data_IF_856540728144
#
_entry.id   IF_856540728144
#
_cell.length_a   1.000
_cell.length_b   1.000
_cell.length_c   1.000
_cell.angle_alpha   90.00
_cell.angle_beta   90.00
_cell.angle_gamma   90.00
#
_symmetry.space_group_name_H-M   'P 1'
#
loop_
_entity.id
_entity.type
_entity.pdbx_description
1 polymer ?
#
# COMPACT_ATOMS: atom_id res chain seq x y z
N UNK A 1 9.47 0.55 35.60
CA UNK A 1 8.18 0.52 34.99
C UNK A 1 6.92 0.29 35.88
N UNK A 2 5.80 0.49 36.05
CA UNK A 2 5.03 0.18 36.91
C UNK A 2 4.17 -1.12 36.21
N UNK A 3 3.75 -1.70 37.04
CA UNK A 3 3.04 -3.51 36.46
C UNK A 3 1.77 -2.69 35.29
N UNK A 4 1.39 -1.72 36.04
CA UNK A 4 -0.08 -1.35 35.62
C UNK A 4 0.15 -0.82 33.92
N UNK A 5 1.18 -0.37 34.00
CA UNK A 5 1.72 0.81 32.75
C UNK A 5 1.89 -0.76 31.49
N UNK A 6 2.51 -1.81 31.95
CA UNK A 6 2.75 -2.64 31.26
C UNK A 6 1.58 -3.36 30.64
N UNK A 7 0.58 -3.57 31.90
CA UNK A 7 -0.85 -4.00 30.96
C UNK A 7 -1.36 -3.38 30.33
N UNK A 8 -1.65 -2.03 30.53
CA UNK A 8 -2.33 -1.13 29.62
C UNK A 8 -1.00 -0.89 28.37
N UNK A 9 0.00 -1.13 27.92
CA UNK A 9 0.54 -1.08 26.79
C UNK A 9 0.32 -2.66 26.11
N UNK A 10 0.09 -4.04 26.65
CA UNK A 10 -0.23 -4.86 26.34
C UNK A 10 -1.62 -5.18 25.75
N UNK A 11 -2.43 -4.62 26.92
CA UNK A 11 -3.90 -4.23 26.38
C UNK A 11 -4.05 -3.65 24.82
N UNK A 12 -3.47 -2.65 24.74
CA UNK A 12 -3.41 -1.63 23.48
C UNK A 12 -2.68 -1.84 22.11
N UNK A 13 -1.90 -3.22 22.39
CA UNK A 13 -1.14 -3.69 21.61
C UNK A 13 -2.07 -4.89 20.58
N UNK A 14 -2.94 -5.40 21.55
CA UNK A 14 -3.86 -6.63 21.53
C UNK A 14 -4.82 -6.09 20.18
N UNK A 15 -5.90 -4.88 21.08
CA UNK A 15 -6.35 -3.84 20.05
C UNK A 15 -5.81 -3.43 18.89
N UNK A 16 -4.50 -3.08 18.20
CA UNK A 16 -3.80 -2.82 17.63
C UNK A 16 -3.86 -3.85 16.52
N UNK A 17 -3.61 -4.84 17.10
CA UNK A 17 -3.26 -6.00 16.24
C UNK A 17 -5.34 -7.14 15.92
N UNK A 18 -5.99 -6.64 16.63
CA UNK A 18 -6.79 -7.26 16.35
C UNK A 18 -7.98 -6.08 15.08
N UNK A 19 -7.36 -5.02 15.29
CA UNK A 19 -7.71 -4.09 13.85
C UNK A 19 -6.84 -4.26 12.72
N UNK A 20 -6.07 -4.83 12.77
CA UNK A 20 -5.12 -5.10 12.00
C UNK A 20 -5.37 -5.86 11.11
N UNK A 21 -5.92 -7.22 11.97
CA UNK A 21 -6.63 -8.42 10.96
C UNK A 21 -7.71 -7.66 10.96
N UNK A 22 -9.10 -7.15 10.89
CA UNK A 22 -9.93 -6.98 10.76
C UNK A 22 -10.05 -6.12 9.44
N UNK A 23 -9.09 -5.01 9.19
CA UNK A 23 -9.19 -3.85 8.36
C UNK A 23 -7.47 -4.08 7.66
N UNK A 24 -7.40 -4.83 6.74
CA UNK A 24 -5.97 -5.16 6.35
C UNK A 24 -5.59 -4.21 5.30
N UNK A 25 -6.34 -3.33 5.20
CA UNK A 25 -5.80 -2.52 3.92
C UNK A 25 -5.05 -1.61 5.08
N UNK A 26 -5.23 -1.33 6.31
CA UNK A 26 -4.73 0.24 7.37
C UNK A 26 -3.74 -0.49 7.47
N UNK A 27 -2.99 -1.59 7.31
CA UNK A 27 -1.29 -1.92 7.47
C UNK A 27 -0.89 -2.43 6.39
N UNK A 28 -1.51 -2.14 5.23
CA UNK A 28 -0.74 -2.56 3.89
C UNK A 28 0.57 -0.89 3.35
N UNK A 29 1.48 -1.53 3.41
CA UNK A 29 2.35 -0.95 2.81
C UNK A 29 2.55 -0.92 1.46
N UNK A 30 2.50 -0.02 0.61
CA UNK A 30 3.18 0.07 -0.69
C UNK A 30 4.82 0.07 -0.88
N UNK A 31 5.44 -0.69 -1.86
CA UNK A 31 6.46 -0.55 -2.06
C UNK A 31 7.01 0.58 -1.61
N UNK A 32 7.78 0.63 -0.44
CA UNK A 32 8.99 1.63 -0.12
C UNK A 32 10.30 1.19 -0.54
N UNK A 33 11.06 2.21 -1.18
CA UNK A 33 12.47 2.08 -1.31
C UNK A 33 13.40 1.90 -0.62
N UNK A 34 13.98 0.48 -0.70
CA UNK A 34 15.38 0.41 0.55
C UNK A 34 16.52 0.95 0.34
N UNK A 35 17.61 1.18 1.11
CA UNK A 35 18.20 2.48 1.21
C UNK A 35 19.16 0.96 0.31
N UNK A 36 20.19 0.87 -0.93
CA UNK A 36 20.86 0.69 -1.73
C UNK A 36 21.72 1.64 -2.27
N UNK A 37 22.53 1.51 -2.08
CA UNK A 37 23.83 2.13 -2.50
C UNK A 37 23.93 1.44 -4.25
N UNK A 38 23.39 2.43 -5.55
CA UNK A 38 23.80 0.89 -6.55
C UNK A 38 24.87 2.42 -6.84
N UNK A 39 26.30 1.71 -7.07
CA UNK A 39 27.49 2.28 -7.72
C UNK A 39 27.13 2.18 -8.89
N UNK A 40 26.68 3.15 -10.04
CA UNK A 40 26.80 2.92 -11.43
C UNK A 40 26.25 1.80 -11.81
N UNK A 41 26.70 1.26 -13.78
CA UNK A 41 26.18 0.75 -14.44
C UNK A 41 27.28 -1.25 -14.28
N UNK A 42 28.10 -0.99 -12.98
CA UNK A 42 29.34 -1.65 -12.92
C UNK A 42 28.25 -2.82 -11.92
N UNK A 43 26.95 -2.95 -11.33
CA UNK A 43 26.67 -4.34 -10.57
C UNK A 43 27.52 -4.38 -9.23
N UNK A 44 28.11 -3.86 -8.70
CA UNK A 44 28.85 -3.79 -7.16
C UNK A 44 27.59 -2.86 -6.20
N UNK A 45 27.10 -4.00 -5.72
CA UNK A 45 26.36 -4.08 -4.51
C UNK A 45 27.02 -2.87 -3.62
N UNK A 46 26.61 -1.89 -3.38
CA UNK A 46 27.44 -0.76 -2.35
C UNK A 46 26.34 -1.13 -0.97
N UNK A 47 26.30 -1.70 -0.12
CA UNK A 47 26.18 -1.59 1.27
C UNK A 47 25.53 -1.00 1.57
N UNK A 48 24.02 -0.75 1.14
CA UNK A 48 23.23 0.17 1.85
C UNK A 48 22.67 -0.20 3.00
N UNK A 49 22.58 0.13 4.17
CA UNK A 49 22.39 -0.55 5.18
C UNK A 49 20.36 -0.96 5.36
N UNK A 50 19.56 -1.74 4.34
CA UNK A 50 18.81 -2.41 3.85
C UNK A 50 17.62 -1.82 4.63
N UNK A 51 17.20 -0.87 5.04
CA UNK A 51 16.60 0.06 5.15
C UNK A 51 15.47 0.75 4.51
N UNK A 52 14.23 0.70 5.10
CA UNK A 52 13.07 1.27 4.11
C UNK A 52 13.40 3.04 4.19
N UNK A 53 13.70 3.29 3.25
CA UNK A 53 14.04 5.05 3.10
C UNK A 53 12.30 5.85 3.35
N UNK A 54 12.65 6.88 4.12
CA UNK A 54 11.00 7.86 4.21
C UNK A 54 10.99 8.47 3.22
N UNK A 55 9.98 8.63 2.38
CA UNK A 55 9.69 9.95 1.61
C UNK A 55 9.47 11.03 2.03
N UNK A 56 10.33 12.17 1.45
CA UNK A 56 10.29 13.90 1.97
C UNK A 56 9.36 14.15 1.15
N UNK A 57 9.61 14.21 -0.25
CA UNK A 57 8.78 14.90 -1.15
C UNK A 57 8.45 14.24 -2.55
N UNK A 58 7.33 14.09 -3.16
CA UNK A 58 6.86 13.35 -4.66
C UNK A 58 8.64 12.56 -4.81
N UNK A 59 9.12 11.58 -5.10
CA UNK A 59 9.79 10.63 -5.56
C UNK A 59 11.23 10.86 -4.95
N UNK A 60 11.30 11.32 -4.28
CA UNK A 60 12.89 11.89 -3.45
C UNK A 60 12.52 11.17 -1.86
N UNK A 61 13.50 10.50 -1.23
CA UNK A 61 13.21 9.60 -0.59
C UNK A 61 14.69 9.82 0.10
N UNK A 62 14.69 9.73 1.95
CA UNK A 62 16.33 10.21 2.62
C UNK A 62 15.40 8.16 3.73
N UNK A 63 16.93 8.02 3.46
CA UNK A 63 18.18 6.86 4.84
C UNK A 63 17.58 7.86 5.82
N UNK A 64 17.20 7.52 7.19
CA UNK A 64 17.45 8.33 8.48
C UNK A 64 18.48 7.67 9.00
N UNK A 65 19.05 6.32 8.73
CA UNK A 65 20.38 5.91 9.18
C UNK A 65 21.33 6.20 8.33
N UNK A 66 21.29 6.35 7.12
CA UNK A 66 22.59 6.32 6.44
C UNK A 66 22.40 8.27 6.00
N UNK A 67 22.13 8.90 6.24
CA UNK A 67 21.47 10.35 5.71
C UNK A 67 21.66 10.45 4.19
N UNK A 68 21.14 9.42 3.43
CA UNK A 68 21.42 9.34 2.08
C UNK A 68 19.76 9.81 1.61
N UNK A 69 19.74 10.97 0.34
CA UNK A 69 19.23 11.13 0.04
C UNK A 69 19.22 10.62 -1.74
N UNK A 70 17.94 10.13 -2.08
CA UNK A 70 17.67 9.55 -3.42
C UNK A 70 16.20 10.02 -3.92
N UNK A 71 16.64 10.06 -5.10
CA UNK A 71 15.78 10.23 -5.92
C UNK A 71 15.24 8.88 -7.20
N UNK A 72 14.29 8.02 -6.24
CA UNK A 72 13.44 6.96 -6.76
C UNK A 72 11.83 7.11 -7.44
N UNK A 73 12.00 6.87 -8.36
CA UNK A 73 10.68 6.57 -9.14
C UNK A 73 10.00 5.39 -8.48
N UNK A 74 9.21 5.23 -7.49
CA UNK A 74 8.45 3.85 -7.40
C UNK A 74 7.30 3.79 -8.13
N UNK A 75 7.04 3.08 -9.23
CA UNK A 75 6.28 2.56 -10.06
C UNK A 75 4.81 2.43 -9.32
N UNK A 76 4.97 2.36 -8.00
CA UNK A 76 3.80 2.12 -6.97
C UNK A 76 3.45 3.91 -7.09
N UNK A 77 4.15 5.14 -6.87
CA UNK A 77 3.79 6.09 -6.49
C UNK A 77 3.29 6.94 -7.24
N UNK A 78 4.29 6.48 -8.65
CA UNK A 78 3.79 6.91 -9.86
C UNK A 78 2.60 6.97 -10.55
N UNK A 79 1.82 5.60 -9.89
CA UNK A 79 0.25 5.55 -9.75
C UNK A 79 -0.84 6.66 -9.39
N UNK A 80 -0.08 7.21 -8.28
CA UNK A 80 -0.72 7.91 -7.31
C UNK A 80 -0.64 9.20 -7.47
N UNK A 81 0.22 9.83 -8.36
CA UNK A 81 0.08 11.02 -9.29
C UNK A 81 -1.32 11.32 -9.69
N UNK A 82 -2.32 10.71 -9.29
CA UNK A 82 -3.72 10.59 -10.03
C UNK A 82 -4.23 11.63 -10.03
N UNK A 83 -3.91 12.37 -11.14
CA UNK A 83 -4.33 13.86 -11.61
C UNK A 83 -4.96 13.45 -12.87
N UNK A 84 -4.78 12.73 -12.94
CA UNK A 84 -5.47 12.47 -14.72
C UNK A 84 -6.60 10.98 -14.91
N UNK A 85 -7.62 11.83 -15.77
CA UNK A 85 -8.78 10.92 -16.00
C UNK A 85 -8.73 9.58 -16.18
N UNK A 86 -7.59 9.23 -16.73
CA UNK A 86 -7.17 7.58 -16.82
C UNK A 86 -5.48 7.59 -16.60
N UNK A 87 -5.35 6.10 -16.40
CA UNK A 87 -3.48 6.18 -16.19
C UNK A 87 -3.18 4.75 -16.40
N UNK A 88 -2.29 4.50 -17.43
CA UNK A 88 -1.48 3.22 -17.66
C UNK A 88 -0.25 3.34 -17.23
N UNK A 89 -0.39 1.87 -16.46
CA UNK A 89 0.04 1.03 -15.78
C UNK A 89 1.18 0.05 -15.99
N UNK A 90 2.39 0.18 -16.85
CA UNK A 90 3.35 -0.76 -17.33
C UNK A 90 4.42 -1.07 -16.49
N UNK A 91 4.93 -2.34 -16.70
CA UNK A 91 5.68 -2.51 -15.92
C UNK A 91 5.99 -4.27 -16.42
N UNK A 92 7.39 -4.59 -16.21
CA UNK A 92 7.37 -6.25 -15.81
C UNK A 92 6.74 -6.73 -15.05
N UNK A 93 6.97 -8.00 -14.94
CA UNK A 93 6.14 -8.87 -13.95
C UNK A 93 7.06 -8.54 -12.98
N UNK A 94 5.87 -9.27 -11.63
CA UNK A 94 6.22 -9.05 -10.21
C UNK A 94 6.28 -7.56 -9.72
N UNK A 95 6.07 -6.26 -10.43
CA UNK A 95 6.14 -5.46 -10.08
C UNK A 95 5.44 -4.72 -9.41
N UNK A 96 4.36 -5.22 -8.75
CA UNK A 96 3.50 -4.69 -7.77
C UNK A 96 2.02 -4.17 -8.40
N UNK A 97 2.24 -4.14 -9.40
CA UNK A 97 1.15 -3.35 -10.23
C UNK A 97 -0.32 -4.17 -9.82
N UNK A 98 -0.82 -5.16 -9.97
CA UNK A 98 -1.72 -5.49 -9.31
C UNK A 98 -2.25 -5.68 -8.27
N UNK A 99 -1.49 -5.78 -6.93
CA UNK A 99 -1.28 -5.53 -5.27
C UNK A 99 -1.73 -3.66 -5.17
N UNK A 100 -1.27 -2.54 -5.71
CA UNK A 100 -1.47 -1.68 -5.52
C UNK A 100 -3.06 -1.20 -6.43
N UNK A 101 -3.38 -1.99 -7.63
CA UNK A 101 -4.54 -2.16 -7.52
C UNK A 101 -5.53 -2.58 -7.12
N UNK A 102 -5.54 -3.33 -6.51
CA UNK A 102 -6.34 -3.92 -5.52
C UNK A 102 -6.53 -3.11 -4.18
N UNK A 103 -5.21 -2.71 -3.64
CA UNK A 103 -5.22 -1.45 -2.34
C UNK A 103 -6.30 -0.36 -2.75
N UNK A 104 -6.11 0.01 -3.86
CA UNK A 104 -6.83 1.59 -4.47
C UNK A 104 -8.33 1.02 -4.92
N UNK A 105 -8.55 -0.40 -5.38
CA UNK A 105 -10.18 -0.80 -5.36
C UNK A 105 -10.81 -0.95 -4.73
N UNK A 106 -10.03 -0.85 -3.21
CA UNK A 106 -10.70 -1.60 -2.20
C UNK A 106 -10.92 -0.38 -1.17
N UNK A 107 -9.81 0.87 -1.60
CA UNK A 107 -9.70 2.06 -0.86
C UNK A 107 -10.80 2.80 -1.44
N UNK A 108 -11.12 2.79 -2.94
CA UNK A 108 -12.16 3.63 -3.50
C UNK A 108 -13.53 2.96 -3.00
N UNK A 109 -13.68 1.88 -3.46
CA UNK A 109 -14.77 1.04 -2.83
C UNK A 109 -15.42 1.35 -1.62
N UNK A 110 -14.15 1.81 -0.40
CA UNK A 110 -14.91 2.01 0.67
C UNK A 110 -14.92 3.36 0.83
N UNK A 111 -14.29 4.26 0.73
CA UNK A 111 -14.58 5.66 0.80
C UNK A 111 -13.25 5.95 1.58
N UNK A 112 -13.09 7.30 1.90
CA UNK A 112 -11.90 7.84 2.84
C UNK A 112 -12.45 8.48 4.19
N UNK A 113 -14.08 8.13 4.15
CA UNK A 113 -14.64 8.64 5.52
C UNK A 113 -14.29 7.40 6.53
N UNK A 114 -13.77 5.66 5.82
CA UNK A 114 -13.59 4.77 6.58
C UNK A 114 -12.10 4.75 7.51
N UNK A 115 -11.64 4.64 8.23
CA UNK A 115 -11.07 5.17 9.55
C UNK A 115 -9.70 4.17 8.64
N UNK A 116 -9.83 3.02 8.24
CA UNK A 116 -8.89 2.35 7.70
C UNK A 116 -8.03 2.63 6.79
N UNK A 117 -9.09 3.22 5.92
CA UNK A 117 -8.76 3.89 4.35
C UNK A 117 -7.38 5.32 4.94
N UNK A 118 -8.16 5.80 5.70
CA UNK A 118 -7.54 6.88 6.35
C UNK A 118 -6.19 6.75 6.59
N UNK A 119 -5.62 5.41 7.41
CA UNK A 119 -4.80 4.95 8.24
C UNK A 119 -3.95 4.92 7.10
N UNK A 120 -4.35 3.83 6.11
CA UNK A 120 -4.01 3.72 4.64
C UNK A 120 -2.94 4.23 4.35
N UNK A 121 -3.91 5.27 3.85
CA UNK A 121 -2.90 6.85 2.95
C UNK A 121 -2.00 7.26 4.57
N UNK A 122 -2.25 7.76 5.18
CA UNK A 122 -1.25 8.07 6.28
C UNK A 122 -0.01 7.63 6.32
N UNK A 123 -0.17 5.58 6.55
CA UNK A 123 1.04 5.09 6.55
C UNK A 123 1.91 5.16 5.21
N UNK A 124 0.70 5.28 4.13
CA UNK A 124 1.94 5.20 2.53
C UNK A 124 2.05 7.14 2.33
N UNK A 125 2.32 7.87 3.26
CA UNK A 125 2.25 9.57 2.83
C UNK A 125 1.11 10.22 1.65
N UNK A 126 0.21 8.80 1.75
CA UNK A 126 -0.71 9.77 0.18
C UNK A 126 -1.50 10.79 0.64
N UNK A 127 -2.11 11.89 -0.31
CA UNK A 127 -2.60 12.77 -0.05
C UNK A 127 -4.46 12.22 0.64
N UNK A 128 -4.71 12.41 1.34
CA UNK A 128 -6.51 12.39 1.77
C UNK A 128 -7.32 12.24 0.72
N UNK A 129 -6.92 13.31 0.07
CA UNK A 129 -8.01 13.45 -1.02
C UNK A 129 -7.79 12.59 -1.98
N UNK A 130 -6.83 11.71 -2.23
CA UNK A 130 -6.40 11.01 -3.44
C UNK A 130 -7.81 9.86 -3.48
N UNK A 131 -8.59 9.16 -2.18
CA UNK A 131 -9.82 8.72 -2.47
C UNK A 131 -10.81 9.57 -1.76
N UNK A 132 -12.26 9.17 -3.10
CA UNK A 132 -13.44 9.58 -2.88
C UNK A 132 -13.57 10.02 -1.14
N UNK A 133 -14.47 10.43 -0.77
CA UNK A 133 -15.06 10.02 0.97
C UNK A 133 -16.20 9.47 0.85
N UNK A 134 -16.93 9.47 -0.57
CA UNK A 134 -17.93 8.48 -0.05
C UNK A 134 -17.26 7.43 -0.94
N UNK A 135 -17.80 6.03 -0.97
CA UNK A 135 -17.80 4.69 -1.44
C UNK A 135 -18.14 5.11 -3.32
N UNK A 136 -17.18 4.17 -3.66
CA UNK A 136 -17.25 4.37 -5.56
C UNK A 136 -17.49 2.94 -5.59
N UNK A 137 -18.30 2.90 -7.03
CA UNK A 137 -18.36 1.79 -7.63
C UNK A 137 -17.16 1.48 -8.48
N UNK A 138 -16.51 0.49 -8.13
CA UNK A 138 -15.09 0.04 -8.67
C UNK A 138 -15.36 -1.30 -9.78
N UNK A 139 -14.59 -1.21 -11.02
CA UNK A 139 -14.84 -2.26 -11.94
C UNK A 139 -13.02 -2.83 -11.91
N UNK A 140 -13.55 -4.17 -11.59
CA UNK A 140 -12.01 -4.82 -11.66
C UNK A 140 -12.15 -5.86 -13.49
N UNK A 141 -11.72 -5.47 -14.05
CA UNK A 141 -11.35 -6.42 -15.37
C UNK A 141 -10.27 -7.42 -15.58
N UNK A 142 -10.46 -8.55 -15.70
CA UNK A 142 -8.87 -9.47 -16.27
C UNK A 142 -9.44 -9.91 -17.60
N UNK A 143 -8.40 -10.46 -18.58
CA UNK A 143 -8.72 -11.07 -19.39
C UNK A 143 -8.93 -12.36 -20.00
N UNK A 144 -8.67 -13.47 -18.88
CA UNK A 144 -9.83 -14.40 -18.67
C UNK A 144 -10.34 -14.25 -17.62
N UNK A 145 -11.32 -14.96 -17.23
CA UNK A 145 -12.00 -15.76 -16.29
C UNK A 145 -11.13 -16.59 -14.85
N UNK A 146 -10.48 -17.22 -15.75
CA UNK A 146 -9.34 -17.97 -15.10
C UNK A 146 -8.14 -17.00 -14.13
N UNK A 147 -7.86 -16.17 -14.96
CA UNK A 147 -6.73 -14.95 -14.67
C UNK A 147 -7.45 -13.77 -13.50
N UNK A 148 -8.77 -13.71 -13.10
CA UNK A 148 -9.73 -12.97 -12.45
C UNK A 148 -9.36 -13.84 -11.32
N UNK A 149 -9.75 -15.40 -11.26
CA UNK A 149 -10.21 -16.19 -10.10
C UNK A 149 -8.50 -16.33 -9.41
N UNK A 150 -7.58 -16.85 -10.43
CA UNK A 150 -5.93 -17.01 -9.51
C UNK A 150 -5.07 -16.02 -9.17
N UNK A 151 -5.44 -14.65 -9.86
CA UNK A 151 -4.83 -13.53 -9.62
C UNK A 151 -5.43 -12.64 -9.30
N UNK A 152 -6.80 -11.48 -9.42
CA UNK A 152 -7.56 -10.79 -9.18
C UNK A 152 -7.85 -10.82 -8.18
N UNK A 153 -8.86 -11.85 -8.08
CA UNK A 153 -9.74 -12.23 -6.77
C UNK A 153 -8.95 -12.08 -5.34
N UNK A 154 -7.96 -13.41 -5.07
CA UNK A 154 -7.34 -13.30 -3.79
C UNK A 154 -6.48 -12.01 -3.77
N UNK A 155 -6.55 -11.02 -4.49
CA UNK A 155 -5.42 -9.44 -3.73
C UNK A 155 -6.52 -9.31 -3.59
N UNK A 156 -7.53 -8.76 -4.29
CA UNK A 156 -8.90 -8.46 -3.38
C UNK A 156 -9.12 -8.46 -2.25
N UNK A 157 -9.65 -10.15 -2.02
CA UNK A 157 -9.83 -10.10 -1.08
C UNK A 157 -8.83 -10.38 0.62
N UNK A 158 -7.82 -10.08 0.04
CA UNK A 158 -6.68 -9.88 1.11
C UNK A 158 -6.75 -8.67 1.59
N UNK A 159 -7.29 -7.42 0.83
CA UNK A 159 -7.59 -6.15 1.78
C UNK A 159 -9.13 -5.67 1.57
N UNK A 160 -10.15 -6.57 1.81
CA UNK A 160 -11.49 -6.15 2.25
C UNK A 160 -11.19 -6.30 3.33
N UNK A 161 -12.63 -5.43 4.27
CA UNK A 161 -12.34 -5.77 5.74
C UNK A 161 -12.63 -6.84 5.96
N UNK A 162 -12.62 -7.97 6.89
CA UNK A 162 -13.35 -9.46 7.79
C UNK A 162 -14.78 -9.18 7.87
N UNK A 163 -15.45 -9.77 7.00
CA UNK A 163 -17.18 -9.49 7.29
C UNK A 163 -17.44 -9.15 6.37
N UNK A 164 -16.89 -8.28 5.47
CA UNK A 164 -17.66 -7.79 4.05
C UNK A 164 -18.30 -8.79 3.06
N UNK A 165 -19.65 -8.43 2.84
CA UNK A 165 -20.08 -9.32 2.36
C UNK A 165 -19.43 -9.96 0.67
N UNK A 166 -19.05 -10.92 0.31
CA UNK A 166 -18.80 -11.42 -0.74
C UNK A 166 -20.16 -11.83 -1.65
N UNK A 167 -20.91 -10.94 -1.78
CA UNK A 167 -22.01 -11.29 -2.90
C UNK A 167 -21.71 -11.98 -4.44
N UNK A 168 -21.80 -11.87 -5.19
CA UNK A 168 -21.41 -12.54 -6.47
C UNK A 168 -20.50 -11.98 -7.50
N UNK A 169 -19.38 -12.80 -7.84
CA UNK A 169 -18.85 -12.74 -8.58
C UNK A 169 -19.28 -12.72 -10.00
N UNK A 170 -19.67 -11.81 -10.85
CA UNK A 170 -20.37 -12.25 -12.37
C UNK A 170 -19.28 -11.76 -12.95
N UNK A 171 -19.49 -12.53 -14.38
CA UNK A 171 -18.44 -12.53 -15.60
C UNK A 171 -19.46 -12.44 -16.77
#
# INVERSE_FOLDING_TARGET
>A
MSRKKLEDNLRKKQQLIEYAKNYPLSVSLLWVPHCHNWKGITGERDRGCGRPMKRIKGDLYRCDHCDITEKRTSQQHSLLSLGSESTLISGGNRAGKTEVGACLSVAFASGSKEQYVKDWLQLNNLPLDLVPENPSTVWCASLSYKDGLEYLRPKLDKYLPIGTKKTRWTY
#
